data_IF_782870994860
#
_entry.id   IF_782870994860
#
_cell.length_a   1.000
_cell.length_b   1.000
_cell.length_c   1.000
_cell.angle_alpha   90.00
_cell.angle_beta   90.00
_cell.angle_gamma   90.00
#
_symmetry.space_group_name_H-M   'P 1'
#
loop_
_entity.id
_entity.type
_entity.pdbx_description
1 polymer ?
#
# COMPACT_ATOMS: atom_id res chain seq x y z
N UNK A 1 -68.23 26.25 -18.52
CA UNK A 1 -67.44 26.75 -17.08
C UNK A 1 -66.69 25.31 -16.95
N UNK A 2 -65.55 25.12 -16.88
CA UNK A 2 -64.73 23.88 -16.87
C UNK A 2 -63.75 24.01 -15.81
N UNK A 3 -63.43 23.13 -14.85
CA UNK A 3 -62.66 23.02 -13.81
C UNK A 3 -60.77 23.13 -14.27
N UNK A 4 -60.06 24.15 -14.02
CA UNK A 4 -58.22 23.97 -13.34
C UNK A 4 -58.39 22.41 -12.56
N UNK A 5 -57.90 21.81 -13.37
CA UNK A 5 -57.09 20.44 -12.41
C UNK A 5 -55.66 20.82 -12.58
N UNK A 6 -54.85 21.17 -10.58
CA UNK A 6 -54.03 21.44 -10.29
C UNK A 6 -53.20 20.23 -9.34
N UNK A 7 -52.28 20.27 -10.34
CA UNK A 7 -51.56 18.53 -10.38
C UNK A 7 -50.68 19.18 -9.34
N UNK A 8 -50.68 18.69 -7.83
CA UNK A 8 -49.49 18.88 -7.22
C UNK A 8 -48.28 18.09 -7.77
N UNK A 9 -47.08 18.26 -7.61
CA UNK A 9 -45.72 18.14 -8.04
C UNK A 9 -44.85 17.62 -6.63
N UNK A 10 -44.86 16.20 -6.43
CA UNK A 10 -43.96 15.87 -5.18
C UNK A 10 -42.84 15.72 -5.59
N UNK A 11 -41.38 16.15 -4.47
CA UNK A 11 -40.38 16.31 -4.95
C UNK A 11 -39.77 15.26 -4.10
N UNK A 12 -39.43 13.69 -4.61
CA UNK A 12 -38.50 12.85 -3.59
C UNK A 12 -37.22 13.39 -3.41
N UNK A 13 -36.89 13.99 -2.51
CA UNK A 13 -35.45 14.23 -2.21
C UNK A 13 -34.70 12.65 -2.14
N UNK A 14 -34.14 12.18 -3.06
CA UNK A 14 -33.16 10.72 -2.62
C UNK A 14 -31.91 10.98 -1.63
N UNK A 15 -31.68 10.64 -0.45
CA UNK A 15 -30.53 10.53 0.04
C UNK A 15 -29.71 9.25 -0.43
N UNK A 16 -28.90 9.74 -1.03
CA UNK A 16 -27.61 8.37 -1.15
C UNK A 16 -26.73 8.56 0.28
N UNK A 17 -27.12 7.57 1.00
CA UNK A 17 -26.17 7.18 2.00
C UNK A 17 -25.17 6.48 1.33
N UNK A 18 -23.58 7.24 0.85
CA UNK A 18 -22.55 6.34 0.73
C UNK A 18 -21.86 5.52 1.83
N UNK A 19 -22.30 4.36 1.85
CA UNK A 19 -21.25 3.53 2.83
C UNK A 19 -19.85 3.35 2.66
N UNK A 20 -18.99 3.58 3.56
CA UNK A 20 -17.67 4.04 4.14
C UNK A 20 -17.00 2.43 4.14
N UNK A 21 -16.89 1.91 3.14
CA UNK A 21 -16.46 0.22 3.58
C UNK A 21 -15.00 0.57 4.44
N UNK A 22 -15.02 -0.01 5.51
CA UNK A 22 -14.10 -0.64 6.48
C UNK A 22 -13.16 -1.45 5.89
N UNK A 23 -11.56 -0.77 5.51
CA UNK A 23 -10.46 -1.41 4.82
C UNK A 23 -10.36 -2.33 6.02
N UNK A 24 -10.79 -3.64 5.51
CA UNK A 24 -10.00 -4.76 6.62
C UNK A 24 -8.72 -5.16 6.63
N UNK A 25 -8.02 -4.87 7.86
CA UNK A 25 -7.18 -4.98 8.47
C UNK A 25 -6.78 -6.81 8.04
N UNK A 26 -5.55 -6.19 6.64
CA UNK A 26 -4.99 -7.81 6.00
C UNK A 26 -3.78 -8.28 6.95
N UNK A 27 -4.50 -9.67 7.33
CA UNK A 27 -3.34 -10.11 8.07
C UNK A 27 -2.02 -10.27 8.52
N UNK A 28 -1.60 -10.18 9.43
CA UNK A 28 0.36 -9.96 9.22
C UNK A 28 0.46 -11.26 8.38
N UNK A 29 1.23 -11.28 7.28
CA UNK A 29 1.79 -12.67 6.72
C UNK A 29 2.82 -12.96 7.28
N UNK A 30 3.00 -14.31 7.31
CA UNK A 30 3.96 -14.76 7.80
C UNK A 30 5.19 -14.97 6.74
N UNK A 31 6.77 -14.32 7.51
CA UNK A 31 7.76 -14.44 6.67
C UNK A 31 8.54 -15.45 6.65
N UNK A 32 9.59 -15.10 5.64
CA UNK A 32 10.24 -16.76 4.88
C UNK A 32 11.46 -17.01 5.95
N UNK A 33 12.15 -18.57 6.43
CA UNK A 33 13.13 -18.50 6.29
C UNK A 33 14.27 -17.60 6.02
N UNK A 34 15.60 -17.41 6.47
CA UNK A 34 16.88 -17.16 6.41
C UNK A 34 16.57 -15.58 5.56
N UNK A 35 15.45 -14.95 5.79
CA UNK A 35 15.40 -13.49 5.06
C UNK A 35 15.85 -12.43 6.11
N UNK A 36 16.39 -11.88 5.25
CA UNK A 36 17.36 -10.26 6.09
C UNK A 36 15.73 -9.05 6.50
N UNK A 37 16.00 -8.87 7.65
CA UNK A 37 14.84 -7.10 7.51
C UNK A 37 16.16 -6.54 7.67
N UNK A 38 15.99 -5.64 6.49
CA UNK A 38 16.21 -3.67 5.93
C UNK A 38 15.86 -2.94 6.20
N UNK A 39 16.89 -1.74 7.17
CA UNK A 39 16.23 -0.53 7.39
C UNK A 39 17.54 0.40 6.89
N UNK A 40 16.61 1.45 6.42
CA UNK A 40 16.99 2.40 5.57
C UNK A 40 16.49 3.53 6.01
N UNK A 41 16.93 5.34 5.93
CA UNK A 41 15.88 6.27 6.11
C UNK A 41 14.86 6.48 6.66
N UNK A 42 14.51 5.26 8.11
CA UNK A 42 13.34 5.85 8.69
C UNK A 42 12.28 4.50 8.05
N UNK A 43 12.70 3.73 7.25
CA UNK A 43 11.71 2.98 6.73
C UNK A 43 12.48 1.44 6.94
N UNK A 44 11.67 0.11 7.34
CA UNK A 44 11.78 -1.23 7.54
C UNK A 44 11.04 -1.67 6.51
N UNK A 45 11.59 -3.14 6.23
CA UNK A 45 11.67 -4.07 5.07
C UNK A 45 11.75 -5.40 5.25
N UNK A 46 10.54 -6.07 4.93
CA UNK A 46 11.01 -7.25 5.06
C UNK A 46 10.47 -8.20 3.93
N UNK A 47 10.65 -9.42 3.39
CA UNK A 47 9.94 -10.64 3.02
C UNK A 47 8.77 -11.29 2.94
N UNK A 48 7.62 -11.76 2.90
CA UNK A 48 6.31 -12.13 3.23
C UNK A 48 6.05 -13.49 2.41
N UNK A 49 4.86 -13.82 3.28
CA UNK A 49 4.07 -14.53 2.11
C UNK A 49 5.17 -15.84 1.46
N UNK A 50 5.79 -16.73 1.75
CA UNK A 50 6.10 -17.69 1.46
C UNK A 50 6.00 -18.79 0.56
N UNK A 51 6.13 -19.37 -0.48
CA UNK A 51 5.76 -20.32 -1.28
C UNK A 51 6.64 -20.90 -2.44
N UNK A 52 6.12 -22.00 -2.59
CA UNK A 52 6.85 -23.05 -3.45
C UNK A 52 6.83 -23.14 -4.64
N UNK A 53 5.65 -21.68 -5.65
CA UNK A 53 5.27 -21.73 -7.12
C UNK A 53 6.42 -21.90 -7.83
N UNK A 54 7.62 -21.21 -7.73
CA UNK A 54 9.10 -21.14 -8.46
C UNK A 54 10.00 -21.89 -7.57
N UNK A 55 9.89 -23.30 -7.61
CA UNK A 55 10.89 -24.44 -7.27
C UNK A 55 12.55 -24.64 -7.72
N UNK A 56 13.17 -23.40 -8.43
CA UNK A 56 14.28 -23.37 -9.00
C UNK A 56 15.68 -23.60 -7.93
N UNK A 57 15.35 -23.46 -6.76
CA UNK A 57 16.12 -23.69 -5.62
C UNK A 57 17.38 -22.89 -5.49
N UNK A 58 17.36 -21.55 -6.27
CA UNK A 58 18.47 -20.48 -6.75
C UNK A 58 19.01 -19.82 -5.25
N UNK A 59 17.95 -19.93 -3.98
CA UNK A 59 18.68 -19.79 -2.54
C UNK A 59 18.91 -21.29 -1.84
N UNK A 60 19.20 -22.35 -2.36
CA UNK A 60 19.53 -23.10 -1.40
C UNK A 60 18.38 -24.09 -0.72
N UNK A 61 16.93 -23.53 -0.81
CA UNK A 61 15.39 -24.06 -0.51
C UNK A 61 14.78 -23.55 -1.89
N UNK A 62 13.49 -24.74 -1.78
CA UNK A 62 12.69 -24.21 -2.79
C UNK A 62 11.59 -23.18 -2.33
N UNK A 63 11.66 -22.46 -1.28
CA UNK A 63 11.35 -21.09 -0.87
C UNK A 63 10.85 -20.27 -1.08
N UNK A 64 10.13 -19.57 -2.19
CA UNK A 64 10.42 -17.68 -2.55
C UNK A 64 9.09 -17.16 -1.89
N UNK A 65 9.44 -15.65 -1.77
CA UNK A 65 8.65 -14.85 -1.20
C UNK A 65 7.56 -14.22 -2.52
N UNK A 66 6.01 -14.47 -1.60
CA UNK A 66 5.53 -13.95 -2.61
C UNK A 66 4.98 -12.69 -2.27
N UNK A 67 5.63 -11.68 -1.65
CA UNK A 67 5.21 -10.51 -1.27
C UNK A 67 6.66 -9.59 -0.30
N UNK A 68 6.16 -8.75 -0.24
CA UNK A 68 7.43 -7.95 0.97
C UNK A 68 6.72 -6.76 1.50
N UNK A 69 6.80 -6.47 2.58
CA UNK A 69 6.46 -4.97 3.77
C UNK A 69 7.41 -4.00 3.44
N UNK A 70 6.92 -3.13 3.32
CA UNK A 70 7.66 -1.68 4.09
C UNK A 70 6.84 -0.78 4.89
N UNK A 71 7.83 -0.56 6.10
CA UNK A 71 7.23 0.41 7.35
C UNK A 71 7.66 1.61 7.18
N UNK A 72 6.69 2.51 7.18
CA UNK A 72 7.48 3.97 7.22
C UNK A 72 6.05 4.70 8.29
N UNK A 73 6.82 5.75 9.51
CA UNK A 73 5.87 5.96 10.18
C UNK A 73 4.74 4.98 11.19
N UNK A 74 4.92 3.85 11.49
CA UNK A 74 4.29 3.12 11.82
C UNK A 74 3.16 2.71 11.08
N UNK A 75 3.30 3.18 9.74
CA UNK A 75 2.47 2.25 8.49
C UNK A 75 2.75 1.55 8.18
N UNK A 76 2.15 0.26 7.53
CA UNK A 76 3.01 -0.68 6.56
C UNK A 76 2.34 -0.76 5.42
N UNK A 77 2.89 -0.88 4.15
CA UNK A 77 2.78 -0.97 2.94
C UNK A 77 3.02 -2.10 2.62
N UNK A 78 1.85 -3.04 1.98
CA UNK A 78 1.71 -4.41 1.48
C UNK A 78 2.18 -4.47 0.13
N UNK A 79 3.12 -5.42 -0.65
CA UNK A 79 3.31 -5.48 -2.34
C UNK A 79 3.12 -6.61 -1.96
N UNK A 80 2.20 -7.62 -2.76
CA UNK A 80 1.93 -8.70 -3.18
C UNK A 80 2.01 -8.94 -4.70
N UNK A 81 2.78 -9.93 -5.06
CA UNK A 81 2.75 -10.46 -6.50
C UNK A 81 1.34 -11.57 -6.64
N UNK A 82 0.96 -11.69 -7.73
CA UNK A 82 0.13 -12.85 -8.70
C UNK A 82 0.95 -14.32 -8.46
N UNK A 83 0.07 -14.73 -8.73
CA UNK A 83 0.58 -16.35 -8.97
C UNK A 83 1.06 -16.78 -9.85
N UNK A 84 1.87 -15.91 -10.88
CA UNK A 84 2.53 -15.92 -12.10
C UNK A 84 4.14 -15.84 -11.74
N UNK A 85 4.55 -15.50 -10.24
CA UNK A 85 5.68 -14.68 -10.02
C UNK A 85 6.21 -14.64 -8.73
N UNK A 86 7.36 -15.18 -8.17
CA UNK A 86 7.84 -14.53 -6.91
C UNK A 86 8.93 -13.52 -6.92
N UNK A 87 9.60 -13.25 -5.63
CA UNK A 87 10.61 -12.53 -5.32
C UNK A 87 11.90 -13.57 -5.15
N UNK A 88 13.24 -13.34 -5.71
CA UNK A 88 14.24 -14.60 -5.19
C UNK A 88 15.36 -13.87 -4.19
N UNK A 89 15.03 -12.86 -4.26
CA UNK A 89 15.69 -12.10 -2.75
C UNK A 89 15.94 -12.57 -1.32
N UNK A 90 16.85 -12.67 -0.59
CA UNK A 90 16.81 -12.66 0.54
C UNK A 90 16.30 -11.67 1.74
N UNK A 91 16.02 -10.40 0.96
CA UNK A 91 16.61 -9.26 1.34
C UNK A 91 15.60 -7.64 0.89
N UNK A 92 14.88 -7.18 0.65
CA UNK A 92 14.46 -5.97 -0.09
C UNK A 92 15.43 -4.87 0.19
N UNK A 93 16.01 -4.49 -0.87
CA UNK A 93 16.66 -3.34 -0.74
C UNK A 93 16.03 -1.76 -0.91
N UNK A 94 16.26 -1.10 0.21
CA UNK A 94 15.97 0.07 -0.21
C UNK A 94 17.19 1.21 -0.22
N UNK A 95 16.81 1.96 -1.63
CA UNK A 95 17.63 2.57 -2.43
C UNK A 95 16.33 3.79 -2.78
N UNK A 96 17.81 4.73 -2.88
CA UNK A 96 17.00 6.22 -3.79
C UNK A 96 17.40 6.40 -5.37
N UNK A 97 16.60 5.76 -6.09
CA UNK A 97 16.98 5.76 -7.63
C UNK A 97 16.54 7.45 -8.20
N UNK A 98 17.26 8.27 -7.65
CA UNK A 98 16.68 9.85 -8.11
C UNK A 98 15.89 10.66 -7.38
N UNK A 99 16.30 11.80 -6.86
CA UNK A 99 15.09 12.99 -6.31
C UNK A 99 14.69 12.76 -5.15
N UNK A 100 15.09 11.85 -4.08
CA UNK A 100 15.22 12.14 -2.84
C UNK A 100 13.62 10.89 -2.88
N UNK A 101 12.92 10.50 -3.27
CA UNK A 101 12.02 9.25 -3.05
C UNK A 101 12.70 7.55 -3.06
N UNK A 102 12.62 7.16 -1.87
CA UNK A 102 12.71 5.67 -1.76
C UNK A 102 12.36 4.89 -2.74
N UNK A 103 12.45 4.08 -2.93
CA UNK A 103 11.98 2.80 -3.51
C UNK A 103 12.85 1.23 -3.18
N UNK A 104 11.73 0.54 -3.22
CA UNK A 104 12.36 -1.01 -2.79
C UNK A 104 12.74 -1.90 -3.98
N UNK A 105 13.99 -2.08 -4.17
CA UNK A 105 14.21 -3.19 -5.25
C UNK A 105 14.80 -4.72 -4.59
N UNK A 106 13.75 -5.19 -6.16
CA UNK A 106 14.26 -6.55 -6.00
C UNK A 106 14.22 -7.37 -7.10
N UNK A 107 14.90 -8.55 -7.01
CA UNK A 107 14.52 -9.31 -8.21
C UNK A 107 13.38 -9.87 -8.25
N UNK A 108 12.54 -9.52 -9.51
CA UNK A 108 10.96 -10.27 -9.16
C UNK A 108 11.23 -11.77 -10.65
N UNK A 109 11.12 -13.06 -10.63
CA UNK A 109 11.23 -13.62 -11.49
C UNK A 109 9.55 -14.19 -12.08
N UNK A 110 9.39 -14.56 -12.86
CA UNK A 110 8.33 -14.97 -13.80
C UNK A 110 8.21 -16.36 -13.97
N UNK A 111 7.28 -17.18 -13.54
CA UNK A 111 7.77 -18.65 -13.70
C UNK A 111 7.91 -19.17 -15.12
N UNK A 112 7.66 -18.13 -16.01
CA UNK A 112 7.61 -18.24 -17.45
C UNK A 112 8.23 -17.23 -18.36
N UNK A 113 9.08 -16.11 -17.59
CA UNK A 113 9.23 -15.31 -18.67
C UNK A 113 10.87 -14.56 -17.96
N UNK A 114 11.06 -15.52 -17.11
CA UNK A 114 12.45 -15.49 -16.73
C UNK A 114 12.61 -14.05 -15.31
N UNK A 115 13.99 -13.42 -15.01
CA UNK A 115 13.85 -12.33 -13.89
C UNK A 115 14.34 -11.35 -14.73
N UNK A 116 13.85 -9.95 -13.61
CA UNK A 116 14.02 -8.96 -13.63
C UNK A 116 14.28 -8.30 -12.26
N UNK A 117 15.18 -7.14 -12.37
CA UNK A 117 15.22 -6.31 -11.19
C UNK A 117 13.80 -5.09 -11.43
N UNK A 118 13.12 -5.46 -10.64
CA UNK A 118 12.32 -4.39 -10.33
C UNK A 118 12.15 -3.51 -8.93
N UNK A 119 11.76 -1.89 -9.23
CA UNK A 119 12.02 -1.17 -8.33
C UNK A 119 10.33 -0.92 -8.10
N UNK A 120 9.64 -0.79 -6.38
CA UNK A 120 8.74 0.02 -6.53
C UNK A 120 8.88 1.09 -5.41
N UNK A 121 8.81 2.04 -5.91
CA UNK A 121 8.08 3.82 -5.03
C UNK A 121 7.18 3.27 -3.88
N UNK A 122 8.06 4.02 -3.31
CA UNK A 122 7.82 4.09 -1.48
C UNK A 122 6.54 5.47 -1.40
N UNK A 123 5.26 5.18 -1.23
CA UNK A 123 4.69 6.78 -0.87
C UNK A 123 5.51 7.33 -0.04
N UNK A 124 5.11 8.31 -0.05
CA UNK A 124 5.61 9.88 0.90
C UNK A 124 4.77 9.00 2.71
N UNK A 125 5.50 9.90 3.58
CA UNK A 125 4.69 9.83 4.97
C UNK A 125 3.24 10.56 5.09
N UNK A 126 2.41 10.20 5.11
CA UNK A 126 1.26 10.82 4.97
C UNK A 126 1.51 12.06 6.36
N UNK A 127 1.65 13.79 5.54
CA UNK A 127 1.87 14.92 6.60
C UNK A 127 1.11 14.60 7.44
N UNK A 128 1.85 14.44 8.40
CA UNK A 128 0.86 15.15 10.03
C UNK A 128 0.40 16.25 10.08
N UNK A 129 -0.80 16.96 9.60
CA UNK A 129 -1.47 18.29 9.90
C UNK A 129 -1.33 18.24 11.01
N UNK A 130 -0.57 19.56 11.69
CA UNK A 130 -0.34 20.24 12.99
C UNK A 130 -1.79 20.53 12.72
N UNK A 131 -2.67 20.40 14.17
CA UNK A 131 -3.96 21.19 14.96
C UNK A 131 -3.80 22.68 14.75
N UNK A 132 -2.32 22.83 14.79
CA UNK A 132 -2.52 24.46 15.17
C UNK A 132 -2.38 25.88 14.32
N UNK A 133 -4.00 26.05 13.61
CA UNK A 133 -4.08 27.32 13.39
C UNK A 133 -5.52 27.74 13.81
N UNK A 134 -5.92 27.45 14.85
CA UNK A 134 -7.34 28.33 15.46
C UNK A 134 -7.05 29.54 16.34
N UNK A 135 -6.42 30.28 15.91
CA UNK A 135 -5.78 31.41 17.22
C UNK A 135 -5.57 32.78 16.57
N UNK A 136 -6.10 33.71 15.66
CA UNK A 136 -5.75 34.89 15.35
C UNK A 136 -7.30 35.18 15.07
N UNK A 137 -8.27 35.30 15.09
CA UNK A 137 -9.75 35.92 14.74
C UNK A 137 -10.82 36.16 15.93
N UNK A 138 -9.86 37.10 16.82
CA UNK A 138 -10.81 37.57 17.63
C UNK A 138 -9.98 38.70 17.79
N UNK A 139 -9.69 40.10 17.57
CA UNK A 139 -9.06 41.18 17.89
C UNK A 139 -9.21 42.05 16.82
N UNK A 140 -10.55 42.80 17.20
CA UNK A 140 -11.21 43.89 16.75
C UNK A 140 -12.77 43.94 16.15
N UNK A 141 -13.48 44.20 17.12
CA UNK A 141 -15.02 44.96 17.38
C UNK A 141 -15.06 45.58 19.31
N UNK A 142 -14.49 46.71 19.15
CA UNK A 142 -15.20 47.83 18.70
C UNK A 142 -16.65 48.04 19.21
#
# INVERSE_FOLDING_TARGET
MAPVSTTRRTLLAGFTAALASPALAQPAAPRLPDTETTRAGGLTAWLIDPTTRYAHGVLGDAIEAGGFVVERGGRSLHHRLGPDAVFEDRRVRLVDLGGGSPAALVVKSYLRRGAALAAYAIGAEPSRRSPRARRSARRTAG
#
